data_IF_167855233716
#
_entry.id   IF_167855233716
#
_cell.length_a   1.000
_cell.length_b   1.000
_cell.length_c   1.000
_cell.angle_alpha   90.00
_cell.angle_beta   90.00
_cell.angle_gamma   90.00
#
_symmetry.space_group_name_H-M   'P 1'
#
loop_
_entity.id
_entity.type
_entity.pdbx_description
1 polymer ?
#
# COMPACT_ATOMS: atom_id res chain seq x y z
N UNK A 1 20.21 10.58 9.68
CA UNK A 1 19.56 10.27 8.72
C UNK A 1 19.05 10.60 9.04
N UNK A 2 18.46 10.47 8.42
CA UNK A 2 17.98 10.25 8.14
C UNK A 2 17.50 10.88 7.25
N UNK A 3 17.51 11.00 6.75
CA UNK A 3 16.86 10.73 6.39
C UNK A 3 16.15 10.91 5.83
N UNK A 4 16.29 11.13 5.71
CA UNK A 4 15.55 10.90 5.73
C UNK A 4 14.66 11.41 5.23
N UNK A 5 13.75 11.05 5.31
CA UNK A 5 12.48 11.40 5.32
C UNK A 5 11.37 11.88 5.67
N UNK A 6 11.67 13.27 5.14
CA UNK A 6 10.94 14.47 5.75
C UNK A 6 9.54 14.08 6.57
N UNK A 7 8.18 12.78 5.95
CA UNK A 7 7.48 13.01 6.22
C UNK A 7 7.09 11.60 6.60
N UNK A 8 7.11 11.21 7.34
CA UNK A 8 7.89 10.39 7.72
C UNK A 8 7.00 10.13 8.54
N UNK A 9 5.63 10.21 7.65
CA UNK A 9 4.74 9.38 9.05
C UNK A 9 5.23 7.41 8.46
N UNK A 10 5.87 7.54 7.59
CA UNK A 10 5.85 6.24 6.92
C UNK A 10 6.75 5.83 7.77
N UNK A 11 7.84 6.18 8.31
CA UNK A 11 9.23 5.83 8.60
C UNK A 11 8.65 4.84 9.83
N UNK A 12 9.47 4.13 9.37
CA UNK A 12 9.79 2.76 10.75
C UNK A 12 8.40 1.71 10.25
N UNK A 13 7.69 2.03 9.17
CA UNK A 13 6.12 1.23 8.85
C UNK A 13 6.66 0.36 7.46
N UNK A 14 6.64 -0.95 7.71
CA UNK A 14 7.19 -1.67 6.19
C UNK A 14 5.87 -1.72 5.58
N UNK A 15 6.28 -1.89 3.83
CA UNK A 15 5.03 -1.96 3.19
C UNK A 15 4.28 -2.94 3.34
N UNK A 16 4.56 -3.93 3.96
CA UNK A 16 3.69 -5.27 4.45
C UNK A 16 2.79 -4.85 5.33
N UNK A 17 3.23 -3.85 6.11
CA UNK A 17 1.89 -3.44 7.17
C UNK A 17 1.18 -2.79 6.64
N UNK A 18 1.43 -1.74 5.98
CA UNK A 18 0.52 -0.57 5.11
C UNK A 18 -1.09 -1.59 4.29
N UNK A 19 0.23 -2.62 3.66
CA UNK A 19 -0.77 -3.13 3.03
C UNK A 19 -1.88 -3.90 3.63
N UNK A 20 -0.94 -4.96 4.42
CA UNK A 20 -2.12 -5.09 5.69
C UNK A 20 -3.58 -4.95 6.04
N UNK A 21 -3.21 -3.48 6.36
CA UNK A 21 -3.88 -3.01 7.31
C UNK A 21 -5.00 -2.15 5.72
N UNK A 22 -4.34 -1.97 4.59
CA UNK A 22 -5.72 -1.80 3.79
C UNK A 22 -6.20 -2.54 3.39
N UNK A 23 -5.95 -3.87 3.31
CA UNK A 23 -6.84 -4.89 3.15
C UNK A 23 -7.68 -5.04 4.35
N UNK A 24 -7.09 -5.15 4.84
CA UNK A 24 -8.17 -5.23 6.70
C UNK A 24 -9.28 -4.52 6.70
N UNK A 25 -9.41 -2.47 5.82
CA UNK A 25 -10.18 -1.58 5.87
C UNK A 25 -11.04 -1.80 4.89
N UNK A 26 -10.24 -2.22 3.85
CA UNK A 26 -11.06 -2.26 2.53
C UNK A 26 -11.64 -3.73 1.96
N UNK A 27 -10.66 -4.58 2.33
CA UNK A 27 -10.90 -5.38 1.46
C UNK A 27 -10.63 -5.56 0.04
N UNK A 28 -10.02 -6.67 -0.54
CA UNK A 28 -9.35 -6.74 -1.80
C UNK A 28 -10.26 -6.16 -2.61
N UNK A 29 -11.32 -6.20 -2.95
CA UNK A 29 -12.44 -5.38 -3.94
C UNK A 29 -12.43 -4.52 -4.06
N UNK A 30 -12.42 -3.47 -2.47
CA UNK A 30 -12.45 -1.75 -2.69
C UNK A 30 -10.78 -1.64 -3.15
N UNK A 31 -10.29 -2.09 -2.62
CA UNK A 31 -8.97 -1.99 -2.69
C UNK A 31 -8.80 -1.59 -4.36
N UNK A 32 -9.12 -2.98 -4.72
CA UNK A 32 -8.35 -3.34 -6.20
C UNK A 32 -9.59 -2.00 -7.16
N UNK A 33 -10.30 -1.31 -6.64
CA UNK A 33 -10.71 -0.27 -7.19
C UNK A 33 -10.49 1.22 -7.07
N UNK A 34 -9.98 0.99 -5.57
CA UNK A 34 -9.24 2.43 -5.26
C UNK A 34 -8.02 2.54 -6.01
N UNK A 35 -7.45 1.05 -6.28
CA UNK A 35 -5.80 1.16 -6.72
C UNK A 35 -5.60 0.12 -8.29
N UNK A 36 -6.30 0.57 -9.36
CA UNK A 36 -6.39 -0.37 -10.21
C UNK A 36 -5.09 -1.31 -11.00
N UNK A 37 -4.75 -1.99 -10.25
CA UNK A 37 -3.49 -2.83 -10.96
C UNK A 37 -3.99 -4.23 -10.41
N UNK A 38 -3.34 -5.20 -11.44
CA UNK A 38 -3.67 -6.72 -11.38
C UNK A 38 -3.56 -7.36 -10.15
N UNK A 39 -2.43 -7.10 -9.23
CA UNK A 39 -2.71 -7.58 -8.40
C UNK A 39 -3.65 -7.52 -7.21
N UNK A 40 -4.15 -6.73 -7.15
CA UNK A 40 -5.30 -6.60 -6.83
C UNK A 40 -6.30 -7.21 -6.84
N UNK A 41 -6.52 -7.29 -8.55
CA UNK A 41 -7.80 -7.69 -8.73
C UNK A 41 -7.84 -9.00 -9.36
N UNK A 42 -6.91 -9.71 -9.67
CA UNK A 42 -6.80 -11.20 -10.23
C UNK A 42 -5.95 -11.75 -9.27
N UNK A 43 -7.05 -13.15 -8.69
CA UNK A 43 -6.50 -13.70 -7.25
C UNK A 43 -5.81 -12.55 -6.34
N UNK A 44 -5.99 -11.83 -5.97
CA UNK A 44 -5.37 -11.11 -4.63
C UNK A 44 -4.61 -11.51 -3.38
N UNK A 45 -3.18 -11.52 -3.23
CA UNK A 45 -2.81 -12.11 -2.01
C UNK A 45 -2.38 -10.88 -1.69
N UNK A 46 -1.50 -11.13 -0.53
CA UNK A 46 -0.37 -9.93 0.08
C UNK A 46 1.06 -10.61 -0.36
N UNK A 47 0.91 -11.48 -0.84
CA UNK A 47 2.87 -11.83 -1.44
C UNK A 47 2.18 -10.92 -2.95
N UNK A 48 1.77 -11.80 -3.44
CA UNK A 48 2.07 -11.01 -4.67
C UNK A 48 2.15 -9.85 -5.00
N UNK A 49 0.76 -9.22 -3.75
CA UNK A 49 0.84 -7.72 -4.22
C UNK A 49 2.38 -7.08 -3.75
N UNK A 50 2.79 -7.50 -2.42
CA UNK A 50 4.25 -7.10 -2.26
C UNK A 50 5.37 -7.18 -3.01
N UNK A 51 5.17 -8.30 -3.83
CA UNK A 51 6.26 -8.12 -4.53
C UNK A 51 6.02 -7.28 -6.41
N UNK A 52 5.14 -7.21 -6.78
CA UNK A 52 4.40 -6.13 -7.88
C UNK A 52 4.97 -4.66 -7.20
N UNK A 53 4.33 -4.85 -5.53
CA UNK A 53 4.85 -2.80 -5.37
C UNK A 53 6.32 -2.44 -5.18
N UNK A 54 6.83 -3.95 -4.87
CA UNK A 54 8.47 -3.50 -4.44
C UNK A 54 9.12 -2.90 -4.96
N UNK A 55 8.97 -3.56 -6.82
CA UNK A 55 9.39 -3.06 -7.97
C UNK A 55 8.56 -1.99 -8.87
N UNK A 56 7.66 -1.30 -8.15
CA UNK A 56 6.72 -0.65 -8.81
C UNK A 56 6.61 0.79 -8.35
N UNK A 57 7.45 1.62 -8.40
CA UNK A 57 7.23 2.92 -7.46
C UNK A 57 6.15 3.37 -7.66
N UNK A 58 5.61 3.40 -8.76
CA UNK A 58 4.47 4.86 -9.17
C UNK A 58 3.57 4.00 -7.96
N UNK A 59 3.23 2.43 -8.15
CA UNK A 59 1.78 1.71 -7.82
C UNK A 59 2.36 1.63 -6.05
N UNK A 60 3.16 1.50 -5.34
CA UNK A 60 3.75 1.32 -4.13
C UNK A 60 3.62 2.92 -3.70
N UNK A 61 3.56 4.09 -4.47
CA UNK A 61 3.30 5.49 -3.88
C UNK A 61 1.57 5.50 -3.96
N UNK A 62 1.08 5.20 -4.47
CA UNK A 62 -0.72 4.77 -4.38
C UNK A 62 -0.91 4.32 -3.10
N UNK A 63 -0.48 3.08 -2.21
CA UNK A 63 -0.49 2.63 -1.89
C UNK A 63 -0.36 3.23 -0.64
N UNK A 64 0.73 4.09 -0.66
CA UNK A 64 1.29 4.88 0.74
C UNK A 64 0.31 6.17 0.91
N UNK A 65 -0.09 6.63 -0.19
CA UNK A 65 -0.95 7.41 -0.41
C UNK A 65 -2.02 7.52 0.25
N UNK A 66 -2.99 6.23 -0.18
CA UNK A 66 -4.43 6.05 0.33
C UNK A 66 -4.23 5.14 1.45
N UNK A 67 -2.83 5.07 2.54
CA UNK A 67 -2.99 4.56 4.14
C UNK A 67 -2.63 5.53 4.39
N UNK A 68 -2.33 6.97 4.06
CA UNK A 68 -1.97 7.95 4.56
C UNK A 68 -3.22 8.81 4.77
N UNK A 69 -4.22 8.62 4.01
CA UNK A 69 -5.25 9.14 3.77
C UNK A 69 -6.17 8.34 5.14
N UNK A 70 -6.11 7.30 4.67
CA UNK A 70 -7.14 5.95 5.23
C UNK A 70 -6.61 6.47 7.01
N UNK A 71 -5.82 6.62 7.53
CA UNK A 71 -5.18 7.14 8.53
C UNK A 71 -5.34 8.61 9.06
N UNK A 72 -5.31 8.95 8.89
CA UNK A 72 -5.82 10.40 8.63
C UNK A 72 -7.51 10.82 8.95
N UNK A 73 -8.18 10.13 8.84
CA UNK A 73 -9.83 10.13 9.24
C UNK A 73 -10.22 9.78 10.51
#
# INVERSE_FOLDING_TARGET
MDNQQPNXPLHGIKLADILEFLVDYYGWEVLGEKIRINCFNSNPSIKSSLTFLRKTPWARDKXEQLYLKTKQK
#
